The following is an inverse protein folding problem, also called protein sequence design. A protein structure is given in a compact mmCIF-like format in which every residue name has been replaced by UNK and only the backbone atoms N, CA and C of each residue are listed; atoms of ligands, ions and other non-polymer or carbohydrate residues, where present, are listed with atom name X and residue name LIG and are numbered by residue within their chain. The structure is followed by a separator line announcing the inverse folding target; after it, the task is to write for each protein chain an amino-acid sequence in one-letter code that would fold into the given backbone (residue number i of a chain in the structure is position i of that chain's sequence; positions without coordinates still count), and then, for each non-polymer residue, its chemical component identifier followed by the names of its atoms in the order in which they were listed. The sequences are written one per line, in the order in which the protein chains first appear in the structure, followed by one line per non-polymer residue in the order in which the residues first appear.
data_IF_217883644869
#
_entry.id   IF_217883644869
#
_cell.length_a   1.000
_cell.length_b   1.000
_cell.length_c   1.000
_cell.angle_alpha   90.00
_cell.angle_beta   90.00
_cell.angle_gamma   90.00
#
_symmetry.space_group_name_H-M   'P 1'
#
loop_
_entity.id
_entity.type
_entity.pdbx_description
1 polymer ?
#
# COMPACT_ATOMS: atom_id res chain seq x y z
N UNK A 1 11.15 47.94 -50.47
CA UNK A 1 12.73 47.44 -49.15
C UNK A 1 11.35 47.13 -47.67
N UNK A 2 11.65 46.69 -46.91
CA UNK A 2 12.01 45.72 -46.82
C UNK A 2 11.57 45.04 -45.71
N UNK A 3 11.18 43.02 -46.09
CA UNK A 3 11.97 42.10 -44.94
C UNK A 3 10.80 41.99 -43.81
N UNK A 4 9.67 41.48 -43.56
CA UNK A 4 9.37 40.33 -43.11
C UNK A 4 10.60 39.38 -42.74
N UNK A 5 9.55 39.21 -40.82
CA UNK A 5 10.29 38.10 -40.36
C UNK A 5 8.90 37.63 -39.62
N UNK A 6 8.03 37.04 -40.17
CA UNK A 6 7.15 36.11 -39.21
C UNK A 6 7.97 34.78 -39.23
N UNK A 7 7.70 34.36 -37.93
CA UNK A 7 8.77 33.29 -37.48
C UNK A 7 9.13 33.15 -36.30
N UNK A 8 8.58 32.97 -35.00
CA UNK A 8 9.44 32.19 -34.09
C UNK A 8 8.78 31.90 -33.17
N UNK A 9 7.95 31.23 -33.37
CA UNK A 9 7.13 30.04 -32.03
C UNK A 9 8.33 29.64 -31.45
N UNK A 10 8.67 29.57 -30.29
CA UNK A 10 9.07 28.45 -29.60
C UNK A 10 8.65 28.46 -28.12
N UNK A 11 7.07 28.13 -27.61
CA UNK A 11 6.26 27.87 -26.67
C UNK A 11 7.27 26.27 -26.04
N UNK A 12 8.09 26.69 -24.90
CA UNK A 12 8.39 26.00 -23.69
C UNK A 12 7.36 25.91 -22.74
N UNK A 13 6.46 25.73 -22.31
CA UNK A 13 5.66 25.53 -20.99
C UNK A 13 5.81 24.22 -21.22
N UNK A 14 7.02 24.19 -19.97
CA UNK A 14 7.37 22.19 -19.22
C UNK A 14 6.35 22.51 -18.10
N UNK A 15 5.06 21.76 -18.43
CA UNK A 15 4.24 21.60 -17.37
C UNK A 15 4.89 19.88 -16.76
N UNK A 16 5.55 19.99 -15.78
CA UNK A 16 6.10 19.08 -14.75
C UNK A 16 5.06 18.71 -14.53
N UNK A 17 4.52 17.76 -14.76
CA UNK A 17 3.14 16.73 -13.52
C UNK A 17 3.87 16.46 -12.54
N UNK A 18 3.83 16.84 -11.61
CA UNK A 18 4.38 16.28 -10.56
C UNK A 18 3.65 15.02 -9.99
N UNK A 19 4.03 14.02 -10.12
CA UNK A 19 3.53 13.24 -9.06
C UNK A 19 3.37 13.01 -7.73
N UNK A 20 2.30 13.47 -7.13
CA UNK A 20 1.80 13.71 -5.73
C UNK A 20 1.94 12.54 -5.36
N UNK A 21 2.86 12.33 -4.54
CA UNK A 21 2.82 11.25 -3.81
C UNK A 21 1.71 11.25 -2.28
N UNK A 22 0.83 10.38 -2.75
CA UNK A 22 -0.28 10.04 -1.71
C UNK A 22 0.01 9.65 -0.31
N UNK A 23 0.60 10.79 0.49
CA UNK A 23 1.02 10.66 1.82
C UNK A 23 0.06 10.55 2.65
N UNK A 24 -0.35 9.27 3.03
CA UNK A 24 -1.40 7.97 3.91
C UNK A 24 -0.42 8.45 5.37
N UNK A 25 0.09 9.82 5.85
CA UNK A 25 1.60 9.22 6.64
C UNK A 25 1.05 10.74 8.08
N UNK A 26 -0.03 11.65 7.24
CA UNK A 26 -0.78 12.65 8.45
C UNK A 26 -1.07 12.45 9.89
N UNK A 27 -1.36 11.06 10.04
CA UNK A 27 -2.06 10.74 10.86
C UNK A 27 -0.88 10.02 11.94
N UNK A 28 -1.46 9.72 13.71
CA UNK A 28 -0.66 8.98 14.49
C UNK A 28 -0.49 7.52 14.01
N UNK A 29 0.99 7.65 14.37
CA UNK A 29 1.67 6.28 13.84
C UNK A 29 1.09 4.84 14.12
N UNK A 30 0.47 4.26 13.53
CA UNK A 30 -0.62 3.13 13.31
C UNK A 30 0.34 1.79 14.76
N UNK A 31 1.19 1.43 14.67
CA UNK A 31 2.31 0.77 15.00
C UNK A 31 3.08 1.53 16.50
N UNK A 32 2.48 2.19 16.98
CA UNK A 32 3.42 3.02 18.22
C UNK A 32 3.40 2.01 19.35
N UNK A 33 2.35 1.69 19.25
CA UNK A 33 2.30 0.60 20.66
C UNK A 33 2.89 -0.42 20.76
N UNK A 34 3.13 -1.61 19.65
CA UNK A 34 3.96 -2.64 18.95
C UNK A 34 5.67 -2.33 19.64
N UNK A 35 6.22 -3.17 20.23
CA UNK A 35 7.42 -3.70 20.41
C UNK A 35 8.46 -3.36 19.13
N UNK A 36 9.43 -3.04 19.34
CA UNK A 36 10.55 -2.80 18.45
C UNK A 36 10.47 -3.69 17.25
N UNK A 37 10.52 -5.44 17.56
CA UNK A 37 10.90 -6.42 17.08
C UNK A 37 9.24 -7.08 16.09
N UNK A 38 8.25 -6.50 16.57
CA UNK A 38 6.94 -6.89 16.57
C UNK A 38 6.91 -5.81 15.24
N UNK A 39 7.07 -4.65 15.45
CA UNK A 39 6.81 -3.47 14.93
C UNK A 39 7.56 -3.45 13.10
N UNK A 40 8.58 -3.98 13.68
CA UNK A 40 9.41 -4.02 12.43
C UNK A 40 9.12 -5.26 11.53
N UNK A 41 8.60 -6.72 11.81
CA UNK A 41 7.93 -7.38 11.05
C UNK A 41 6.80 -7.08 10.43
N UNK A 42 5.73 -6.03 10.89
CA UNK A 42 4.75 -5.40 10.80
C UNK A 42 5.05 -4.52 9.53
N UNK A 43 5.88 -3.86 10.03
CA UNK A 43 6.26 -2.90 8.77
C UNK A 43 7.03 -3.63 7.48
N UNK A 44 8.06 -4.30 7.32
CA UNK A 44 8.60 -5.08 6.48
C UNK A 44 7.30 -5.81 5.68
N UNK A 45 6.09 -6.26 6.18
CA UNK A 45 4.98 -6.60 5.29
C UNK A 45 3.95 -5.88 4.68
N UNK A 46 3.99 -4.75 5.43
CA UNK A 46 3.33 -3.47 4.69
C UNK A 46 4.36 -3.10 3.32
N UNK A 47 5.98 -3.17 3.44
CA UNK A 47 6.44 -2.75 2.79
C UNK A 47 6.72 -3.50 1.58
N UNK A 48 6.77 -5.12 2.17
CA UNK A 48 6.54 -5.90 0.85
C UNK A 48 5.17 -6.30 0.20
N UNK A 49 4.12 -5.80 0.84
CA UNK A 49 2.01 -5.98 0.26
C UNK A 49 2.65 -4.71 -0.79
N UNK A 50 3.10 -3.00 -0.51
CA UNK A 50 3.33 -2.15 -1.31
C UNK A 50 4.50 -2.61 -2.71
N UNK A 51 5.65 -3.54 -2.46
CA UNK A 51 6.68 -3.80 -3.49
C UNK A 51 5.74 -4.63 -4.40
N UNK A 52 4.88 -5.71 -4.12
CA UNK A 52 3.94 -6.37 -4.93
C UNK A 52 2.82 -5.95 -5.19
N UNK A 53 2.78 -5.01 -5.50
CA UNK A 53 1.23 -3.81 -5.60
C UNK A 53 -0.14 -4.61 -4.72
N UNK A 54 0.13 -4.89 -4.28
CA UNK A 54 -0.96 -6.01 -3.17
C UNK A 54 -1.51 -4.33 -2.01
N UNK A 55 -2.64 -4.39 -1.88
CA UNK A 55 -3.45 -3.97 -0.78
C UNK A 55 -3.02 -3.48 0.54
N UNK A 56 -2.18 -2.47 0.85
CA UNK A 56 -1.67 -2.57 1.75
C UNK A 56 -2.66 -2.28 3.01
N UNK A 57 -3.88 -1.91 2.75
CA UNK A 57 -5.42 -1.57 4.17
C UNK A 57 -5.07 -2.68 4.80
N UNK A 58 -5.33 -3.43 4.35
CA UNK A 58 -6.11 -5.20 5.02
C UNK A 58 -5.06 -5.47 5.71
N UNK A 59 -3.78 -5.21 5.79
CA UNK A 59 -2.32 -5.86 6.59
C UNK A 59 -2.14 -4.74 7.74
N UNK A 60 -2.45 -3.21 7.41
CA UNK A 60 -2.55 -1.90 8.19
C UNK A 60 -3.65 -2.29 9.60
N UNK A 61 -4.67 -2.37 8.88
CA UNK A 61 -5.71 -2.60 9.60
C UNK A 61 -6.07 -3.71 10.46
N UNK A 62 -5.42 -4.86 10.27
CA UNK A 62 -4.90 -6.12 11.08
C UNK A 62 -4.12 -5.96 12.10
N UNK A 63 -3.28 -5.02 11.76
CA UNK A 63 -2.02 -4.62 13.14
C UNK A 63 -3.17 -3.98 13.96
N UNK A 64 -3.50 -2.91 13.53
CA UNK A 64 -4.80 -1.85 14.24
C UNK A 64 -5.57 -2.46 15.48
N UNK A 65 -6.27 -3.29 14.90
CA UNK A 65 -6.92 -4.15 15.62
C UNK A 65 -6.39 -4.97 16.14
N UNK A 66 -5.18 -5.54 16.38
CA UNK A 66 -4.90 -6.04 17.40
C UNK A 66 -4.21 -5.42 18.69
N UNK A 67 -3.51 -4.31 18.19
CA UNK A 67 -3.26 -3.30 18.84
C UNK A 67 -4.34 -2.79 20.03
N UNK A 68 -5.61 -2.04 19.30
CA UNK A 68 -6.62 -1.66 19.41
C UNK A 68 -7.34 -3.22 20.83
N UNK A 69 -7.03 -4.37 20.51
CA UNK A 69 -7.41 -5.22 21.28
C UNK A 69 -6.45 -5.69 22.28
N UNK A 70 -5.35 -4.49 22.35
CA UNK A 70 -4.34 -5.23 23.38
C UNK A 70 -3.69 -6.72 23.22
N UNK A 71 -3.58 -7.11 22.02
CA UNK A 71 -2.85 -8.26 21.55
C UNK A 71 -1.26 -8.59 21.68
N UNK A 72 -0.66 -9.34 21.97
CA UNK A 72 0.65 -9.34 22.21
C UNK A 72 1.17 -9.07 20.64
N UNK A 73 2.52 -8.31 20.34
CA UNK A 73 3.15 -8.15 19.21
C UNK A 73 3.52 -9.52 18.88
N UNK A 74 3.76 -10.24 19.03
CA UNK A 74 4.12 -11.62 18.13
C UNK A 74 3.25 -12.26 17.65
N UNK A 75 1.82 -12.26 18.11
CA UNK A 75 0.39 -12.72 17.58
C UNK A 75 0.32 -11.86 16.73
N UNK A 76 0.01 -10.67 17.10
CA UNK A 76 -0.01 -9.38 15.83
C UNK A 76 0.97 -9.61 14.75
N UNK A 77 2.16 -10.07 14.69
CA UNK A 77 2.45 -9.96 13.69
C UNK A 77 2.51 -11.22 12.65
N UNK A 78 1.94 -12.47 13.37
CA UNK A 78 1.82 -13.57 13.15
C UNK A 78 0.60 -13.40 12.15
N UNK A 79 -0.22 -13.11 12.97
CA UNK A 79 -1.80 -12.68 12.33
C UNK A 79 -1.70 -11.92 10.92
N UNK A 80 -0.96 -10.96 11.00
CA UNK A 80 -0.82 -9.41 9.83
C UNK A 80 0.51 -10.41 9.09
N UNK A 81 0.82 -11.45 8.98
CA UNK A 81 1.57 -12.24 7.92
C UNK A 81 0.60 -13.48 7.01
N UNK A 82 -0.17 -13.74 7.99
CA UNK A 82 -1.81 -14.63 7.36
C UNK A 82 -2.59 -13.62 6.41
N UNK A 83 -2.62 -12.14 6.80
CA UNK A 83 -3.32 -11.33 5.84
C UNK A 83 -2.81 -11.07 4.70
N UNK A 84 -1.46 -10.89 4.77
CA UNK A 84 -0.52 -10.56 3.98
C UNK A 84 -0.31 -12.27 2.35
N UNK A 85 0.32 -13.39 3.19
CA UNK A 85 -0.01 -13.95 2.65
C UNK A 85 -1.73 -15.22 1.82
N UNK A 86 -2.37 -14.15 2.50
CA UNK A 86 -4.30 -14.84 1.69
C UNK A 86 -4.34 -13.91 0.64
N UNK A 87 -3.95 -12.00 0.35
CA UNK A 87 -3.61 -11.28 -0.50
C UNK A 87 -2.84 -11.83 -1.71
N UNK A 88 -1.64 -12.42 -1.25
CA UNK A 88 -0.83 -13.35 -2.31
C UNK A 88 -1.18 -14.32 -2.69
N UNK A 89 -1.96 -14.97 -2.06
CA UNK A 89 -2.53 -16.31 -3.02
C UNK A 89 -3.95 -15.96 -3.77
N UNK A 90 -4.83 -14.46 -3.20
CA UNK A 90 -5.77 -14.11 -3.64
C UNK A 90 -5.21 -13.65 -5.28
N UNK A 91 -4.09 -13.19 -5.38
CA UNK A 91 -2.88 -12.51 -6.56
C UNK A 91 -3.06 -13.44 -7.68
N UNK A 92 -2.69 -14.91 -6.94
CA UNK A 92 -2.16 -15.66 -7.79
C UNK A 92 -3.51 -16.58 -8.18
N UNK A 93 -4.65 -16.31 -7.47
CA UNK A 93 -5.67 -16.89 -7.97
C UNK A 93 -6.43 -16.14 -9.13
N UNK A 94 -6.73 -14.75 -9.04
CA UNK A 94 -7.63 -14.31 -9.35
C UNK A 94 -6.53 -13.51 -10.58
N UNK A 95 -5.53 -13.83 -10.53
CA UNK A 95 -4.35 -13.16 -11.70
C UNK A 95 -4.10 -11.98 -12.00
N UNK A 96 -2.87 -11.13 -12.62
CA UNK A 96 -2.50 -9.76 -12.49
C UNK A 96 -2.94 -8.87 -12.49
N UNK A 97 -4.61 -8.77 -13.34
CA UNK A 97 -5.89 -7.90 -13.79
C UNK A 97 -6.09 -7.38 -12.54
N UNK A 98 -6.79 -8.50 -11.66
CA UNK A 98 -7.45 -8.36 -10.15
C UNK A 98 -6.94 -6.61 -9.83
N UNK A 99 -8.02 -6.35 -9.51
CA UNK A 99 -8.28 -4.73 -8.64
C UNK A 99 -8.18 -4.85 -7.40
N UNK A 100 -7.69 -3.95 -6.48
CA UNK A 100 -7.92 -4.00 -5.03
C UNK A 100 -8.84 -4.75 -3.77
N UNK A 101 -10.07 -4.21 -4.90
CA UNK A 101 -11.57 -4.82 -4.01
C UNK A 101 -11.55 -6.54 -4.06
N UNK A 102 -11.10 -6.72 -5.26
CA UNK A 102 -11.49 -7.85 -5.76
C UNK A 102 -10.09 -9.02 -4.75
N UNK A 103 -9.28 -8.74 -4.70
CA UNK A 103 -8.03 -9.10 -4.11
C UNK A 103 -8.08 -9.14 -2.44
N UNK A 104 -8.88 -7.94 -1.67
CA UNK A 104 -9.33 -7.86 -0.54
C UNK A 104 -10.30 -8.96 -0.20
N UNK A 105 -11.14 -8.95 -0.94
CA UNK A 105 -12.21 -9.96 -0.75
C UNK A 105 -11.88 -11.36 -1.01
N UNK A 106 -11.18 -11.63 -2.11
CA UNK A 106 -10.44 -13.07 -2.19
C UNK A 106 -9.91 -13.33 -0.79
N UNK A 107 -8.62 -12.41 -0.49
CA UNK A 107 -8.33 -12.78 0.56
C UNK A 107 -9.46 -12.91 2.12
N UNK A 108 -10.16 -12.23 2.23
CA UNK A 108 -11.19 -12.04 3.34
C UNK A 108 -11.80 -14.27 3.24
N UNK A 109 -12.33 -14.24 1.94
CA UNK A 109 -12.66 -15.71 1.69
C UNK A 109 -11.91 -16.93 1.93
N UNK A 110 -10.46 -16.72 1.35
CA UNK A 110 -9.39 -17.79 2.03
C UNK A 110 -9.48 -17.48 3.38
N UNK A 111 -9.63 -16.77 4.32
CA UNK A 111 -9.67 -16.54 6.03
C UNK A 111 -11.11 -16.97 6.60
N UNK A 112 -11.92 -17.18 5.94
CA UNK A 112 -13.06 -17.59 5.91
C UNK A 112 -13.35 -19.33 6.04
N UNK A 113 -12.56 -19.51 4.96
CA UNK A 113 -12.37 -21.30 4.81
C UNK A 113 -13.59 -21.67 3.56
#
# INVERSE_FOLDING_TARGET
MSRRNVRRALSALLAVAMAVPTLHAQGPDPLAKLDTASRRMVQSLIDSAHAEGLPTQPVISKAQEGVSKHVSGPIIARVVRTVFLSLRQARATLGSGANRDELTAGAAALQAG
#
